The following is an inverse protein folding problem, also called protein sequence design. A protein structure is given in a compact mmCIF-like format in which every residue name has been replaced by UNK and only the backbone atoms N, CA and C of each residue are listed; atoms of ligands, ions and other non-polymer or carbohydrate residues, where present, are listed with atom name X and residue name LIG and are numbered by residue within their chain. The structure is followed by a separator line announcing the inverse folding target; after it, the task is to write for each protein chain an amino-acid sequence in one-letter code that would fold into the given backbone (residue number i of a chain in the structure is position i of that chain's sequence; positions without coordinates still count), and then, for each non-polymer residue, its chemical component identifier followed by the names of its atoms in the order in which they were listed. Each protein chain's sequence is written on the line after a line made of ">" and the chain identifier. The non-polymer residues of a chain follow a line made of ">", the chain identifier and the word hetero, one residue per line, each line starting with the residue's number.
data_IF_485424921765
#
_entry.id   IF_485424921765
#
_cell.length_a   1.000
_cell.length_b   1.000
_cell.length_c   1.000
_cell.angle_alpha   90.00
_cell.angle_beta   90.00
_cell.angle_gamma   90.00
#
_symmetry.space_group_name_H-M   'P 1'
#
loop_
_entity.id
_entity.type
_entity.pdbx_description
1 polymer ?
#
# COMPACT_ATOMS: atom_id res chain seq x y z
N UNK A 1 -10.89 9.92 -14.74
CA UNK A 1 -9.14 9.64 -14.08
C UNK A 1 -9.34 7.85 -13.48
N UNK A 2 -8.13 7.52 -14.59
CA UNK A 2 -8.40 6.23 -14.76
C UNK A 2 -7.78 5.50 -13.06
N UNK A 3 -8.36 4.90 -12.50
CA UNK A 3 -7.95 3.87 -11.04
C UNK A 3 -7.40 3.29 -11.56
N UNK A 4 -5.72 3.29 -11.24
CA UNK A 4 -4.69 2.75 -11.20
C UNK A 4 -5.31 1.45 -10.14
N UNK A 5 -5.59 0.14 -10.81
CA UNK A 5 -5.85 -0.88 -10.91
C UNK A 5 -4.74 -1.91 -10.20
N UNK A 6 -4.59 -1.97 -8.95
CA UNK A 6 -4.12 -2.87 -8.37
C UNK A 6 -4.63 -4.04 -8.20
N UNK A 7 -3.64 -5.24 -8.44
CA UNK A 7 -4.53 -6.62 -7.96
C UNK A 7 -4.45 -6.95 -6.57
N UNK A 8 -5.07 -7.45 -5.99
CA UNK A 8 -5.28 -7.69 -4.58
C UNK A 8 -4.26 -8.31 -4.06
N UNK A 9 -3.68 -9.15 -4.99
CA UNK A 9 -2.43 -9.87 -4.15
C UNK A 9 -1.45 -8.92 -3.54
N UNK A 10 -1.47 -7.91 -4.92
CA UNK A 10 -0.14 -6.82 -4.71
C UNK A 10 -0.59 -5.72 -3.47
N UNK A 11 -1.87 -5.81 -3.19
CA UNK A 11 -2.59 -4.36 -2.18
C UNK A 11 -2.18 -5.21 -0.51
N UNK A 12 -2.43 -6.75 -0.73
CA UNK A 12 -2.38 -7.71 0.35
C UNK A 12 -0.69 -7.69 0.55
N UNK A 13 0.13 -7.98 -0.38
CA UNK A 13 2.04 -7.76 -0.18
C UNK A 13 2.20 -6.86 0.58
N UNK A 14 1.31 -5.77 0.16
CA UNK A 14 2.01 -3.76 1.00
C UNK A 14 1.10 -3.83 2.29
N UNK A 15 0.27 -4.01 2.27
CA UNK A 15 -0.42 -3.81 3.49
C UNK A 15 0.37 -4.93 4.37
N UNK A 16 0.33 -5.94 4.43
CA UNK A 16 1.21 -7.16 5.02
C UNK A 16 2.76 -6.68 5.68
N UNK A 17 3.76 -6.16 4.48
CA UNK A 17 4.66 -5.75 4.72
C UNK A 17 4.96 -4.20 5.70
N UNK A 18 3.67 -3.63 5.17
CA UNK A 18 3.69 -2.14 5.96
C UNK A 18 3.08 -2.40 7.61
N UNK A 19 2.66 -3.49 7.59
CA UNK A 19 2.06 -3.89 9.70
C UNK A 19 3.25 -4.28 9.90
N UNK A 20 4.21 -5.54 9.22
CA UNK A 20 5.21 -6.24 9.88
C UNK A 20 6.65 -5.22 9.83
N UNK A 21 6.35 -4.49 9.08
CA UNK A 21 7.78 -3.14 9.49
C UNK A 21 7.54 -1.88 10.12
N UNK A 22 6.17 -1.56 10.34
CA UNK A 22 5.13 -1.00 10.92
C UNK A 22 5.48 0.58 9.77
N UNK A 23 6.08 0.69 8.91
CA UNK A 23 6.69 1.62 8.56
C UNK A 23 5.72 2.16 6.90
N UNK A 24 4.60 2.54 6.56
CA UNK A 24 4.21 2.47 5.60
C UNK A 24 4.80 3.43 4.33
N UNK A 25 5.38 4.87 5.53
CA UNK A 25 6.53 5.65 4.33
C UNK A 25 7.26 4.71 3.76
N UNK A 26 7.73 3.81 4.03
CA UNK A 26 9.12 2.77 3.40
C UNK A 26 8.64 2.25 2.33
N UNK A 27 6.94 1.41 2.73
CA UNK A 27 6.72 0.52 1.33
C UNK A 27 6.11 1.27 0.85
N UNK A 28 5.73 2.32 0.73
CA UNK A 28 4.96 3.47 0.10
C UNK A 28 5.98 4.22 -1.13
N UNK A 29 7.34 4.38 -0.59
CA UNK A 29 8.18 4.55 -1.72
C UNK A 29 8.89 3.39 -1.99
N UNK A 30 8.96 2.35 -1.75
CA UNK A 30 9.48 0.79 -2.38
C UNK A 30 8.81 0.99 -3.63
N UNK A 31 7.13 1.29 -3.18
CA UNK A 31 6.41 0.70 -4.70
C UNK A 31 5.80 1.89 -5.33
N UNK A 32 6.77 2.85 -5.12
CA UNK A 32 5.75 4.25 -5.40
C UNK A 32 4.61 4.57 -5.40
N UNK A 33 3.78 3.76 -4.24
CA UNK A 33 2.80 3.98 -3.89
C UNK A 33 2.70 5.40 -2.85
N UNK A 34 1.24 6.47 -3.46
CA UNK A 34 1.47 7.45 -1.60
C UNK A 34 0.86 6.76 -0.73
N UNK A 35 1.33 7.23 0.38
CA UNK A 35 1.01 6.09 1.22
C UNK A 35 0.17 6.49 2.52
N UNK A 36 -0.80 7.76 1.43
CA UNK A 36 -2.29 8.06 1.53
C UNK A 36 -3.24 7.19 1.21
N UNK A 37 -2.65 6.13 0.01
CA UNK A 37 -2.84 4.91 -1.11
C UNK A 37 -3.12 3.67 0.48
N UNK A 38 -1.89 3.62 0.75
CA UNK A 38 -1.97 2.24 1.71
C UNK A 38 -2.73 2.46 2.89
N UNK A 39 -2.85 3.54 3.51
CA UNK A 39 -3.51 3.84 4.62
C UNK A 39 -4.73 4.03 3.98
N UNK A 40 -5.49 4.51 3.08
CA UNK A 40 -6.83 3.99 2.31
C UNK A 40 -6.87 2.83 2.55
N UNK A 41 -6.28 1.62 2.41
CA UNK A 41 -6.63 0.14 2.13
C UNK A 41 -6.17 -0.63 3.27
N UNK A 42 -5.46 0.06 4.31
CA UNK A 42 -5.71 -0.48 5.88
C UNK A 42 -6.39 -0.75 6.46
N UNK A 43 -7.42 0.89 5.96
CA UNK A 43 -8.74 1.54 6.46
C UNK A 43 -9.98 0.79 5.81
N UNK A 44 -9.72 0.07 4.81
CA UNK A 44 -10.77 -0.46 4.08
C UNK A 44 -10.83 -1.84 4.84
#
# INVERSE_FOLDING_TARGET
>A
MAKKQYSVEFIEQVIKEAQETNNVALVARRYEISPSTIHTWIRK
#
